data_IF_586397868895
#
_entry.id   IF_586397868895
#
_cell.length_a   1.000
_cell.length_b   1.000
_cell.length_c   1.000
_cell.angle_alpha   90.00
_cell.angle_beta   90.00
_cell.angle_gamma   90.00
#
_symmetry.space_group_name_H-M   'P 1'
#
loop_
_entity.id
_entity.type
_entity.pdbx_description
1 polymer ?
#
# COMPACT_ATOMS: atom_id res chain seq x y z
N UNK A 1 26.62 -1.64 10.67
CA UNK A 1 25.62 -0.06 11.03
C UNK A 1 26.46 1.22 10.32
N UNK A 2 26.00 2.11 9.25
CA UNK A 2 26.60 3.51 8.89
C UNK A 2 26.71 4.01 9.61
N UNK A 3 27.93 4.67 9.90
CA UNK A 3 27.82 5.74 10.77
C UNK A 3 28.06 7.08 10.62
N UNK A 4 26.95 7.60 9.93
CA UNK A 4 26.38 8.99 9.35
C UNK A 4 25.31 9.54 9.38
N UNK A 5 24.39 9.99 10.43
CA UNK A 5 23.12 10.91 10.80
C UNK A 5 23.03 11.65 9.46
N UNK A 6 23.20 11.73 8.67
CA UNK A 6 22.79 12.99 6.65
C UNK A 6 22.03 11.98 6.29
N UNK A 7 21.84 10.65 6.27
CA UNK A 7 20.92 10.21 5.23
C UNK A 7 19.37 10.38 5.29
N UNK A 8 18.69 10.43 4.56
CA UNK A 8 17.61 9.75 5.28
C UNK A 8 16.93 8.68 3.57
N UNK A 9 15.92 7.67 3.86
CA UNK A 9 16.01 6.73 2.72
C UNK A 9 14.98 7.03 2.01
N UNK A 10 14.77 7.08 1.24
CA UNK A 10 13.92 7.76 -0.19
C UNK A 10 13.07 6.86 -1.19
N UNK A 11 12.28 6.70 -1.82
CA UNK A 11 11.92 5.61 -2.64
C UNK A 11 11.25 6.30 -3.95
N UNK A 12 10.82 5.92 -4.61
CA UNK A 12 9.84 6.12 -5.83
C UNK A 12 9.31 4.98 -6.18
N UNK A 13 7.60 5.58 -6.25
CA UNK A 13 6.70 4.38 -6.75
C UNK A 13 6.08 4.46 -7.86
N UNK A 14 5.70 3.90 -8.54
CA UNK A 14 5.01 4.00 -10.13
C UNK A 14 4.09 3.04 -9.86
N UNK A 15 3.06 3.17 -11.31
CA UNK A 15 1.86 1.78 -11.09
C UNK A 15 2.39 1.43 -12.38
N UNK A 16 1.93 0.14 -12.77
CA UNK A 16 2.75 -0.39 -13.92
C UNK A 16 1.44 -1.27 -14.45
N UNK A 17 1.14 -1.18 -15.61
CA UNK A 17 0.13 -2.15 -16.65
C UNK A 17 0.87 -3.13 -17.49
N UNK A 18 0.67 -4.23 -17.31
CA UNK A 18 1.11 -5.21 -18.12
C UNK A 18 2.53 -5.22 -18.23
N UNK A 19 3.51 -4.71 -17.04
CA UNK A 19 4.46 -4.65 -16.91
C UNK A 19 5.38 -3.46 -17.65
N UNK A 20 4.20 -2.37 -17.98
CA UNK A 20 4.86 -1.19 -18.56
C UNK A 20 4.80 -0.09 -17.69
N UNK A 21 5.53 0.46 -16.71
CA UNK A 21 5.10 1.77 -16.35
C UNK A 21 4.61 2.73 -16.70
N UNK A 22 3.37 3.07 -16.21
CA UNK A 22 2.30 4.28 -16.71
C UNK A 22 2.55 5.41 -15.96
N UNK A 23 2.31 5.23 -14.61
CA UNK A 23 1.64 6.35 -13.29
C UNK A 23 2.90 6.68 -12.59
N UNK A 24 3.80 7.59 -12.66
CA UNK A 24 4.67 8.06 -10.99
C UNK A 24 4.04 9.40 -10.99
N UNK A 25 4.96 10.13 -9.91
CA UNK A 25 4.91 11.20 -9.05
C UNK A 25 4.11 12.40 -10.35
N UNK A 26 4.94 12.70 -10.86
CA UNK A 26 4.84 13.30 -12.58
C UNK A 26 3.06 13.26 -12.48
N UNK A 27 2.93 11.75 -13.24
CA UNK A 27 2.21 11.71 -13.91
C UNK A 27 1.28 11.95 -13.11
N UNK A 28 0.67 11.09 -11.80
CA UNK A 28 -0.39 12.04 -10.59
C UNK A 28 -0.59 13.44 -10.15
N UNK A 29 0.41 14.03 -10.64
CA UNK A 29 0.43 15.61 -10.77
C UNK A 29 -0.22 16.05 -12.23
N UNK A 30 0.07 15.01 -13.19
CA UNK A 30 -0.69 16.11 -14.44
C UNK A 30 -1.94 15.77 -14.01
N UNK A 31 -2.80 14.49 -13.77
CA UNK A 31 -3.64 14.39 -13.93
C UNK A 31 -4.60 14.66 -13.22
N UNK A 32 -3.97 15.28 -11.76
CA UNK A 32 -4.85 16.04 -11.01
C UNK A 32 -4.67 17.42 -11.14
N UNK A 33 -4.06 17.73 -11.60
CA UNK A 33 -4.03 19.23 -12.39
C UNK A 33 -5.07 19.20 -13.50
N UNK A 34 -5.18 18.50 -14.65
CA UNK A 34 -6.14 17.74 -15.34
C UNK A 34 -7.69 17.81 -15.03
N UNK A 35 -7.68 17.21 -13.58
CA UNK A 35 -9.20 17.53 -12.77
C UNK A 35 -9.50 18.25 -12.68
N UNK A 36 -8.46 19.71 -11.95
CA UNK A 36 -8.44 20.78 -11.14
C UNK A 36 -8.77 21.72 -12.18
N UNK A 37 -8.06 21.80 -13.40
CA UNK A 37 -7.98 22.81 -14.55
C UNK A 37 -8.96 22.43 -15.14
N UNK A 38 -9.83 21.73 -15.46
CA UNK A 38 -10.30 21.22 -16.60
C UNK A 38 -10.18 21.03 -17.94
N UNK A 39 -8.77 21.46 -18.44
CA UNK A 39 -7.91 21.87 -20.00
C UNK A 39 -6.38 21.40 -19.73
N UNK A 40 -5.91 20.60 -20.59
CA UNK A 40 -4.80 20.04 -20.67
C UNK A 40 -3.37 21.17 -20.62
N UNK A 41 -4.21 22.31 -21.58
CA UNK A 41 -3.03 23.73 -21.46
C UNK A 41 -3.22 24.27 -20.14
N UNK A 42 -4.07 24.49 -19.42
CA UNK A 42 -3.35 25.10 -18.29
C UNK A 42 -3.19 24.63 -17.22
N UNK A 43 -3.20 22.91 -17.15
CA UNK A 43 -2.36 22.07 -16.28
C UNK A 43 -1.13 22.07 -17.33
N UNK A 44 -0.53 21.88 -18.15
CA UNK A 44 0.47 21.81 -18.29
C UNK A 44 1.66 22.97 -18.13
N UNK A 45 0.57 24.77 -18.44
CA UNK A 45 1.08 25.76 -17.67
C UNK A 45 1.26 25.63 -16.12
N UNK A 46 0.38 25.13 -15.40
CA UNK A 46 0.40 25.45 -13.60
C UNK A 46 1.35 25.01 -13.46
N UNK A 47 1.69 23.65 -13.99
CA UNK A 47 3.26 22.24 -13.73
C UNK A 47 4.51 23.31 -14.70
N UNK A 48 4.12 24.02 -15.39
CA UNK A 48 5.48 24.43 -15.96
C UNK A 48 6.00 24.07 -17.32
N UNK A 49 5.18 22.55 -17.52
CA UNK A 49 5.43 21.68 -18.74
C UNK A 49 4.91 21.91 -20.37
N UNK A 50 5.53 21.54 -20.81
CA UNK A 50 5.18 22.03 -22.34
C UNK A 50 4.16 21.36 -22.66
N UNK A 51 3.27 21.90 -23.44
CA UNK A 51 1.76 20.91 -23.78
C UNK A 51 1.84 19.39 -24.38
N UNK A 52 2.81 19.53 -25.13
CA UNK A 52 3.36 18.49 -25.82
C UNK A 52 4.01 17.29 -25.29
N UNK A 53 4.55 17.49 -23.72
CA UNK A 53 5.01 16.81 -22.72
C UNK A 53 3.89 16.25 -21.90
N UNK A 54 2.86 17.04 -21.66
CA UNK A 54 1.82 16.45 -21.24
C UNK A 54 0.78 15.55 -22.18
N UNK A 55 0.70 16.19 -23.17
CA UNK A 55 -0.11 15.50 -24.56
C UNK A 55 0.29 13.92 -24.63
N UNK A 56 1.81 13.36 -24.54
CA UNK A 56 2.82 12.63 -24.82
C UNK A 56 3.05 11.63 -23.68
N UNK A 57 2.54 12.40 -22.47
CA UNK A 57 2.56 11.42 -21.63
C UNK A 57 1.13 10.63 -21.23
N UNK A 58 -0.20 11.23 -21.89
CA UNK A 58 -1.71 10.48 -21.51
C UNK A 58 -1.25 9.69 -22.92
N UNK A 59 -0.84 10.08 -23.78
CA UNK A 59 -0.63 8.94 -25.29
C UNK A 59 -0.39 7.83 -24.40
N UNK A 60 0.89 7.66 -23.82
CA UNK A 60 1.72 6.67 -23.29
C UNK A 60 0.86 6.00 -22.76
N UNK A 61 0.02 5.96 -21.15
CA UNK A 61 -1.14 5.77 -20.59
C UNK A 61 -2.01 4.70 -21.54
N UNK A 62 -2.65 5.65 -22.39
CA UNK A 62 -3.33 5.16 -23.21
C UNK A 62 -3.14 3.91 -24.30
N UNK A 63 -1.51 4.30 -24.59
CA UNK A 63 -1.18 3.15 -25.58
C UNK A 63 -1.11 1.42 -24.30
N UNK A 64 -0.55 2.06 -23.39
CA UNK A 64 -0.27 0.89 -22.25
C UNK A 64 -1.86 0.18 -21.94
N UNK A 65 -2.63 1.19 -21.68
CA UNK A 65 -3.77 0.45 -21.11
C UNK A 65 -4.73 0.32 -21.89
N UNK A 66 -5.09 0.61 -23.02
CA UNK A 66 -5.64 0.40 -24.33
C UNK A 66 -7.20 2.04 -24.13
N UNK A 67 -7.05 2.21 -23.34
CA UNK A 67 -8.36 3.12 -22.56
C UNK A 67 -7.57 4.57 -22.36
N UNK A 68 -8.43 5.47 -22.53
CA UNK A 68 -8.13 7.00 -22.34
C UNK A 68 -8.32 7.44 -20.96
N UNK A 69 -6.84 8.25 -20.28
CA UNK A 69 -7.61 8.36 -18.59
C UNK A 69 -8.09 9.85 -18.88
N UNK A 70 -7.70 10.50 -20.12
CA UNK A 70 -8.15 12.43 -20.06
C UNK A 70 -9.22 11.97 -21.16
N UNK A 71 -10.47 12.36 -21.46
CA UNK A 71 -11.48 12.47 -22.52
C UNK A 71 -11.35 14.07 -22.88
N UNK A 72 -11.14 14.37 -23.83
CA UNK A 72 -10.90 16.10 -24.41
C UNK A 72 -12.28 16.06 -25.25
N UNK A 73 -12.72 17.71 -25.44
CA UNK A 73 -13.92 18.20 -26.22
C UNK A 73 -13.04 19.09 -26.54
N UNK A 74 -13.86 19.45 -28.21
CA UNK A 74 -13.33 20.74 -28.85
C UNK A 74 -14.28 21.79 -28.54
N UNK A 75 -13.66 23.14 -28.15
CA UNK A 75 -14.37 24.23 -27.74
C UNK A 75 -14.59 25.00 -29.21
N UNK A 76 -15.62 25.94 -29.54
CA UNK A 76 -15.92 27.08 -30.17
C UNK A 76 -15.50 28.01 -30.97
N UNK A 77 -15.60 28.75 -32.03
CA UNK A 77 -15.02 29.47 -32.43
C UNK A 77 -14.26 30.56 -31.58
N UNK A 78 -14.55 30.86 -30.19
CA UNK A 78 -13.46 31.76 -29.18
C UNK A 78 -12.55 30.68 -28.84
N UNK A 79 -12.31 29.72 -29.04
CA UNK A 79 -11.33 28.78 -28.59
C UNK A 79 -11.22 27.95 -27.28
N UNK A 80 -10.96 26.88 -26.34
CA UNK A 80 -10.77 26.87 -25.45
C UNK A 80 -11.51 25.24 -25.50
N UNK A 81 -10.89 24.24 -25.97
CA UNK A 81 -11.08 22.83 -25.76
C UNK A 81 -10.86 22.61 -23.98
N UNK A 82 -11.93 21.85 -23.50
CA UNK A 82 -11.50 21.04 -21.84
C UNK A 82 -11.10 19.73 -22.52
N UNK A 83 -10.86 19.44 -20.54
CA UNK A 83 -10.77 17.68 -20.52
C UNK A 83 -11.28 17.41 -19.39
N UNK A 84 -11.31 15.51 -19.13
CA UNK A 84 -12.04 15.33 -18.14
C UNK A 84 -11.46 14.03 -17.71
N UNK A 85 -10.96 14.13 -16.62
CA UNK A 85 -10.55 12.28 -16.60
C UNK A 85 -11.97 11.62 -16.39
N UNK A 86 -11.20 10.65 -17.07
CA UNK A 86 -11.76 8.95 -16.94
C UNK A 86 -12.33 8.41 -15.65
N UNK A 87 -13.04 7.28 -15.81
CA UNK A 87 -13.00 6.37 -14.70
C UNK A 87 -11.92 5.65 -14.34
N UNK A 88 -11.14 5.35 -15.47
CA UNK A 88 -9.99 4.95 -14.91
C UNK A 88 -8.39 5.91 -15.29
N UNK A 89 -8.51 7.09 -15.25
CA UNK A 89 -7.90 8.17 -15.06
C UNK A 89 -8.17 8.97 -13.74
N UNK A 90 -9.17 8.17 -12.86
CA UNK A 90 -9.54 8.74 -11.68
C UNK A 90 -8.74 7.39 -10.55
N UNK A 91 -9.01 6.24 -11.11
CA UNK A 91 -8.87 5.22 -10.26
C UNK A 91 -7.67 5.22 -9.81
N UNK A 92 -6.59 5.48 -11.51
CA UNK A 92 -5.16 5.70 -10.93
C UNK A 92 -4.46 6.30 -10.12
N UNK A 93 -5.41 7.93 -10.16
CA UNK A 93 -4.47 8.35 -8.86
C UNK A 93 -4.83 8.26 -7.43
N UNK A 94 -6.26 7.88 -7.48
CA UNK A 94 -5.95 6.70 -6.12
C UNK A 94 -5.19 5.60 -6.05
N UNK A 95 -5.27 4.90 -6.21
CA UNK A 95 -3.62 4.05 -6.07
C UNK A 95 -2.83 4.67 -6.13
N UNK A 96 -2.25 5.43 -7.30
CA UNK A 96 -1.10 5.98 -6.85
C UNK A 96 -0.85 6.68 -5.62
N UNK A 97 -2.16 7.39 -5.21
CA UNK A 97 -1.97 8.42 -3.61
C UNK A 97 -1.49 7.22 -2.60
N UNK A 98 -2.28 6.11 -2.56
CA UNK A 98 -2.62 4.63 -1.61
C UNK A 98 -1.29 4.69 -1.63
N UNK A 99 -0.60 3.64 -2.06
CA UNK A 99 0.53 3.22 -2.73
C UNK A 99 2.11 4.48 -2.11
N UNK A 100 1.69 5.76 -2.63
CA UNK A 100 2.71 6.68 -2.32
C UNK A 100 2.75 6.77 -0.52
N UNK A 101 1.58 7.10 -0.30
CA UNK A 101 0.98 6.89 1.18
C UNK A 101 1.63 6.02 2.25
N UNK A 102 1.19 4.76 2.24
CA UNK A 102 1.78 3.36 2.94
C UNK A 102 3.22 3.58 2.55
N UNK A 103 3.93 3.49 1.56
CA UNK A 103 5.55 4.06 1.30
C UNK A 103 6.25 5.31 2.18
N UNK A 104 5.57 6.46 2.51
CA UNK A 104 5.80 7.85 2.55
C UNK A 104 5.68 7.41 4.49
N UNK A 105 4.60 6.87 4.61
CA UNK A 105 4.81 6.27 6.58
C UNK A 105 5.50 5.82 6.53
N UNK A 106 5.66 4.79 5.73
CA UNK A 106 7.03 3.49 6.41
C UNK A 106 8.12 4.25 6.43
N UNK A 107 8.59 5.27 5.48
CA UNK A 107 10.45 5.74 4.97
C UNK A 107 10.50 7.35 6.33
N UNK A 108 8.90 7.75 6.96
CA UNK A 108 9.02 8.47 7.57
C UNK A 108 9.65 8.37 9.14
N UNK A 109 9.54 7.28 10.17
CA UNK A 109 9.63 6.75 10.82
C UNK A 109 11.01 6.15 10.73
N UNK A 110 12.34 6.80 11.46
CA UNK A 110 13.69 6.25 11.68
C UNK A 110 14.04 4.88 12.52
N UNK A 111 12.61 4.71 12.96
CA UNK A 111 12.43 3.67 13.70
C UNK A 111 12.03 1.99 13.04
N UNK A 112 11.41 2.33 11.93
CA UNK A 112 10.32 1.62 10.89
C UNK A 112 11.12 0.47 10.41
N UNK A 113 12.67 0.31 10.84
CA UNK A 113 13.25 -1.01 10.33
C UNK A 113 12.83 -2.37 11.30
N UNK A 114 12.25 -1.61 12.32
CA UNK A 114 10.94 -2.93 13.12
C UNK A 114 9.93 -3.07 12.70
N UNK A 115 8.84 -2.14 11.63
CA UNK A 115 7.70 -2.40 10.98
C UNK A 115 7.21 -3.47 10.12
N UNK A 116 8.52 -4.24 9.54
CA UNK A 116 8.12 -5.27 8.55
C UNK A 116 8.61 -6.69 10.02
N UNK A 117 8.21 -5.95 10.95
CA UNK A 117 7.63 -6.44 12.30
C UNK A 117 6.26 -5.70 12.77
N UNK A 118 5.54 -6.50 13.50
CA UNK A 118 4.44 -5.54 13.47
C UNK A 118 4.53 -5.05 15.27
N UNK A 119 4.69 -3.68 15.36
CA UNK A 119 5.11 -2.68 16.56
C UNK A 119 3.58 -2.87 17.42
N UNK A 120 3.29 -4.11 17.59
CA UNK A 120 2.08 -4.32 18.61
C UNK A 120 2.35 -3.90 20.39
N UNK A 121 1.83 -3.44 21.39
CA UNK A 121 1.92 -3.13 22.75
C UNK A 121 2.21 -4.48 23.46
N UNK A 122 1.74 -5.35 23.01
CA UNK A 122 1.96 -6.61 23.32
C UNK A 122 3.24 -7.15 24.04
N UNK A 123 3.74 -7.43 24.74
CA UNK A 123 4.76 -7.33 25.22
C UNK A 123 5.63 -8.54 25.46
N UNK A 124 4.58 -9.44 25.68
CA UNK A 124 5.01 -10.89 25.67
C UNK A 124 4.96 -11.79 24.17
N UNK A 125 6.23 -12.08 23.67
CA UNK A 125 5.84 -13.12 22.79
C UNK A 125 6.65 -13.80 22.97
N UNK A 126 5.87 -15.03 22.50
CA UNK A 126 6.62 -16.30 22.71
C UNK A 126 6.45 -17.34 21.30
N UNK A 127 7.88 -17.43 21.03
CA UNK A 127 8.50 -18.11 19.82
C UNK A 127 8.07 -19.45 19.97
N UNK A 128 7.37 -20.14 18.67
CA UNK A 128 7.13 -21.30 18.70
C UNK A 128 6.73 -21.67 17.54
N UNK A 129 6.53 -23.07 17.51
CA UNK A 129 5.88 -24.14 16.42
C UNK A 129 4.29 -24.49 16.50
N UNK A 130 3.30 -24.49 15.42
CA UNK A 130 2.39 -24.88 15.65
C UNK A 130 2.23 -26.42 15.21
N UNK A 131 1.61 -27.25 16.74
CA UNK A 131 1.88 -28.78 16.72
C UNK A 131 0.36 -29.16 16.37
N UNK A 132 -1.00 -28.44 16.84
CA UNK A 132 -2.44 -28.75 16.32
C UNK A 132 -3.30 -27.32 15.79
N UNK A 133 -4.35 -27.69 15.38
CA UNK A 133 -5.00 -26.46 15.05
C UNK A 133 -6.87 -27.58 14.76
N UNK A 134 -7.39 -27.18 15.53
CA UNK A 134 -8.87 -27.80 16.07
C UNK A 134 -9.43 -26.83 15.59
N UNK A 135 -10.26 -27.01 14.42
CA UNK A 135 -11.43 -25.48 13.90
C UNK A 135 -12.94 -26.26 14.65
N UNK A 136 -13.58 -25.21 15.20
CA UNK A 136 -15.15 -25.68 15.36
C UNK A 136 -16.02 -24.75 15.43
N UNK A 137 -16.89 -24.70 15.14
CA UNK A 137 -17.71 -23.63 14.54
C UNK A 137 -17.31 -22.70 13.63
N UNK A 138 -17.43 -21.17 14.06
CA UNK A 138 -16.34 -20.01 14.01
C UNK A 138 -15.32 -19.66 15.01
N UNK A 139 -14.75 -20.96 15.93
CA UNK A 139 -13.36 -20.38 16.68
C UNK A 139 -12.68 -22.08 15.86
N UNK A 140 -11.59 -21.63 16.58
CA UNK A 140 -10.56 -22.30 16.31
C UNK A 140 -9.18 -22.30 17.32
N UNK A 141 -8.96 -23.38 17.53
CA UNK A 141 -7.59 -23.88 18.99
C UNK A 141 -6.55 -23.85 18.53
N UNK A 142 -5.35 -23.03 18.56
CA UNK A 142 -4.68 -23.08 17.76
C UNK A 142 -3.54 -23.83 18.79
N UNK A 143 -2.81 -24.80 18.80
CA UNK A 143 -1.73 -25.38 19.78
C UNK A 143 -0.07 -24.77 19.52
N UNK A 144 0.44 -24.34 19.93
CA UNK A 144 1.66 -23.30 20.24
C UNK A 144 2.76 -24.05 20.89
N UNK A 145 3.85 -25.18 20.43
CA UNK A 145 5.09 -25.48 20.95
C UNK A 145 5.94 -24.03 21.46
N UNK A 146 6.12 -24.03 22.25
CA UNK A 146 7.01 -22.92 22.65
C UNK A 146 8.85 -23.48 23.35
N UNK A 147 9.40 -22.39 23.06
CA UNK A 147 10.71 -22.70 23.72
C UNK A 147 10.87 -22.84 25.69
N UNK A 148 10.83 -24.12 25.64
CA UNK A 148 10.91 -25.11 27.56
C UNK A 148 9.55 -25.67 26.83
N UNK A 149 9.42 -26.84 27.27
CA UNK A 149 8.09 -28.11 26.90
C UNK A 149 7.09 -27.57 27.31
N UNK A 150 6.40 -26.57 26.90
CA UNK A 150 5.06 -26.04 27.26
C UNK A 150 4.28 -25.84 25.95
N UNK A 151 2.98 -26.00 25.79
CA UNK A 151 1.86 -25.78 25.16
C UNK A 151 1.33 -24.36 25.00
N UNK A 152 1.40 -23.01 24.07
CA UNK A 152 0.58 -22.10 24.57
C UNK A 152 -0.82 -22.58 23.29
N UNK A 153 -2.08 -22.12 24.09
CA UNK A 153 -3.45 -22.51 23.23
C UNK A 153 -3.83 -21.01 22.88
N UNK A 154 -3.99 -20.62 22.03
CA UNK A 154 -4.58 -19.71 21.51
C UNK A 154 -5.90 -19.90 20.81
N UNK A 155 -7.12 -19.39 21.13
CA UNK A 155 -8.67 -19.18 20.57
C UNK A 155 -8.42 -18.29 19.94
N UNK A 156 -8.76 -18.55 18.78
CA UNK A 156 -8.96 -17.37 17.63
C UNK A 156 -10.20 -17.76 16.72
N UNK A 157 -10.70 -16.62 15.50
CA UNK A 157 -11.77 -17.45 14.79
C UNK A 157 -10.99 -18.34 13.45
N UNK A 158 -11.89 -19.04 13.00
CA UNK A 158 -11.47 -19.89 11.74
C UNK A 158 -11.37 -19.01 10.61
N UNK A 159 -11.61 -17.63 10.48
CA UNK A 159 -11.16 -16.42 9.41
C UNK A 159 -10.45 -16.34 9.80
N UNK A 160 -9.64 -15.90 11.15
CA UNK A 160 -8.42 -15.60 10.94
C UNK A 160 -6.78 -16.59 10.73
N UNK A 161 -7.10 -17.83 11.39
CA UNK A 161 -6.52 -18.93 10.65
C UNK A 161 -6.63 -19.39 9.55
N UNK A 162 -7.25 -18.97 8.88
CA UNK A 162 -7.12 -18.78 7.23
C UNK A 162 -6.71 -17.53 6.41
N UNK A 163 -6.99 -16.30 6.81
CA UNK A 163 -6.35 -15.46 6.41
C UNK A 163 -5.09 -15.28 6.61
N UNK A 164 -4.35 -15.59 8.08
CA UNK A 164 -2.87 -15.93 8.29
C UNK A 164 -2.24 -17.02 7.40
N UNK A 165 -3.34 -17.99 6.86
CA UNK A 165 -2.36 -19.26 6.13
C UNK A 165 -1.54 -19.84 7.41
N UNK A 166 -2.16 -20.15 8.40
CA UNK A 166 -1.41 -20.84 9.73
C UNK A 166 -1.76 -22.74 9.37
N UNK A 167 -0.41 -23.07 9.24
CA UNK A 167 -0.53 -24.61 9.19
C UNK A 167 -0.17 -25.15 10.51
N UNK A 168 0.13 -26.20 10.36
CA UNK A 168 0.79 -27.11 11.28
C UNK A 168 2.08 -27.82 10.93
N UNK A 169 2.99 -27.35 11.75
CA UNK A 169 4.53 -27.16 11.34
C UNK A 169 5.27 -25.84 11.10
N UNK A 170 3.94 -24.57 11.15
CA UNK A 170 4.72 -23.12 10.99
C UNK A 170 5.20 -22.79 11.90
N UNK A 171 6.49 -22.20 12.02
CA UNK A 171 6.74 -20.93 13.14
C UNK A 171 6.11 -19.81 13.56
N UNK A 172 5.93 -19.57 14.41
CA UNK A 172 5.01 -18.49 14.92
C UNK A 172 5.27 -17.62 16.36
N UNK A 173 5.12 -16.44 16.72
CA UNK A 173 4.30 -16.00 17.80
C UNK A 173 3.83 -16.18 18.28
N UNK A 174 3.25 -16.31 19.67
CA UNK A 174 1.91 -16.37 20.27
C UNK A 174 2.33 -15.27 21.09
N UNK A 175 1.38 -13.88 21.01
CA UNK A 175 1.66 -12.81 21.40
C UNK A 175 0.69 -12.88 22.70
N UNK A 176 0.84 -12.43 23.42
CA UNK A 176 0.13 -11.95 24.69
C UNK A 176 -0.15 -10.79 25.40
N UNK A 177 -1.05 -9.58 25.27
CA UNK A 177 -0.67 -8.55 26.00
C UNK A 177 -0.71 -8.48 27.81
N UNK A 178 -0.09 -7.71 28.17
CA UNK A 178 0.17 -7.40 30.02
C UNK A 178 -0.48 -7.51 30.40
N UNK A 179 -1.80 -7.11 30.05
CA UNK A 179 -2.93 -6.66 30.94
C UNK A 179 -3.99 -7.91 31.11
N UNK A 180 -3.74 -8.93 29.92
CA UNK A 180 -4.34 -10.34 30.08
C UNK A 180 -3.74 -11.42 30.43
N UNK A 181 -2.21 -11.46 31.33
CA UNK A 181 -1.31 -12.25 31.73
C UNK A 181 -1.88 -12.08 33.73
N UNK A 182 -2.02 -12.92 33.58
CA UNK A 182 -2.46 -13.37 35.23
C UNK A 182 -1.36 -14.41 35.95
N UNK A 183 -0.94 -13.49 37.69
CA UNK A 183 -0.53 -14.32 38.55
C UNK A 183 -1.04 -15.09 39.55
N UNK A 184 -0.41 -16.63 39.75
CA UNK A 184 -1.14 -17.11 40.62
C UNK A 184 0.10 -17.53 41.15
N UNK A 185 0.39 -17.67 42.94
CA UNK A 185 1.02 -18.19 43.55
C UNK A 185 0.75 -19.70 44.77
#
# INVERSE_FOLDING_TARGET
>A
MLPHKKHKPSCKVWIEYNGTPILGKGGSEILKAIAKEQTISKAAEKLSMSYRYVWNYLQKIQKATEEPVVVTYKGGKAGGGGAKLTALGQSLIEEYQRAEGYLSEVLADQEYWEVLRLKISARNQLKGKVVSIEKDGVTAKVKVEVKAPAVVTAVITKEAVEDLGIKVGDEVNAVVKSTEVMIAK
#
